data_IF_982177903210
#
_entry.id   IF_982177903210
#
_cell.length_a   1.000
_cell.length_b   1.000
_cell.length_c   1.000
_cell.angle_alpha   90.00
_cell.angle_beta   90.00
_cell.angle_gamma   90.00
#
_symmetry.space_group_name_H-M   'P 1'
#
loop_
_entity.id
_entity.type
_entity.pdbx_description
1 polymer ?
#
# COMPACT_ATOMS: atom_id res chain seq x y z
N UNK A 1 -12.95 -5.98 -0.92
CA UNK A 1 -12.79 -4.58 -0.79
C UNK A 1 -13.12 -4.14 -2.09
N UNK A 2 -13.73 -2.79 -2.17
CA UNK A 2 -14.23 -1.84 -3.40
C UNK A 2 -13.31 -0.62 -3.33
N UNK A 3 -12.18 -0.60 -3.17
CA UNK A 3 -11.30 0.83 -3.01
C UNK A 3 -10.37 1.24 -3.63
N UNK A 4 -9.72 2.33 -4.01
CA UNK A 4 -8.67 3.06 -4.72
C UNK A 4 -7.51 3.10 -3.79
N UNK A 5 -6.34 2.78 -3.99
CA UNK A 5 -5.25 2.81 -3.28
C UNK A 5 -4.35 3.97 -3.91
N UNK A 6 -4.20 5.00 -2.86
CA UNK A 6 -2.66 5.86 -3.14
C UNK A 6 -1.67 5.99 -2.14
N UNK A 7 -0.48 6.18 -2.53
CA UNK A 7 0.61 6.18 -1.42
C UNK A 7 0.75 7.85 -1.90
N UNK A 8 1.54 8.33 -0.65
CA UNK A 8 1.83 10.07 -0.61
C UNK A 8 3.56 9.64 0.21
N UNK A 9 4.29 10.41 -0.86
CA UNK A 9 5.27 10.80 0.07
C UNK A 9 5.55 12.07 0.68
N UNK A 10 5.07 11.61 2.49
CA UNK A 10 5.05 12.81 3.42
C UNK A 10 6.81 13.55 3.36
N UNK A 11 6.01 15.18 3.24
CA UNK A 11 7.30 15.82 3.91
C UNK A 11 7.21 15.68 5.68
N UNK A 12 8.48 15.90 6.20
CA UNK A 12 8.34 16.13 8.18
C UNK A 12 7.10 17.10 8.48
N UNK A 13 6.73 17.94 7.91
CA UNK A 13 5.56 18.90 8.20
C UNK A 13 4.34 17.81 8.36
N UNK A 14 3.94 17.14 7.05
CA UNK A 14 2.80 16.55 6.73
C UNK A 14 2.97 15.79 7.96
N UNK A 15 3.91 14.48 7.79
CA UNK A 15 4.00 13.41 8.77
C UNK A 15 3.77 13.98 10.40
N UNK A 16 4.29 14.88 10.84
CA UNK A 16 3.83 15.42 12.20
C UNK A 16 2.25 15.94 12.17
N UNK A 17 1.69 16.42 10.95
CA UNK A 17 0.50 16.55 10.73
C UNK A 17 -0.30 15.71 10.88
N UNK A 18 0.06 15.05 10.27
CA UNK A 18 -0.56 13.82 10.14
C UNK A 18 -0.94 12.12 11.51
N UNK A 19 0.56 12.35 12.09
CA UNK A 19 0.69 11.87 13.44
C UNK A 19 0.35 12.58 14.85
N UNK A 20 -0.17 13.98 14.74
CA UNK A 20 -1.05 14.66 15.38
C UNK A 20 -2.30 14.69 15.74
N UNK A 21 -2.72 14.12 14.60
CA UNK A 21 -4.23 14.32 14.30
C UNK A 21 -5.42 13.55 15.13
N UNK A 22 -6.07 14.45 15.54
CA UNK A 22 -6.73 13.67 16.84
C UNK A 22 -8.11 12.86 16.28
N UNK A 23 -7.99 11.97 16.26
CA UNK A 23 -9.12 10.59 15.73
C UNK A 23 -9.49 10.39 14.32
N UNK A 24 -10.45 9.77 13.88
CA UNK A 24 -10.54 9.40 12.81
C UNK A 24 -11.42 11.02 11.73
N UNK A 25 -11.44 11.56 12.30
CA UNK A 25 -12.03 13.26 11.45
C UNK A 25 -11.11 13.75 11.26
N UNK A 26 -9.89 13.79 12.26
CA UNK A 26 -8.42 14.74 11.73
C UNK A 26 -7.63 13.86 10.88
N UNK A 27 -7.92 12.78 11.16
CA UNK A 27 -7.42 12.11 10.10
C UNK A 27 -7.61 12.13 8.09
N UNK A 28 -8.85 11.86 8.68
CA UNK A 28 -9.55 12.15 6.70
C UNK A 28 -8.73 13.56 6.58
N UNK A 29 -9.45 14.99 7.68
CA UNK A 29 -9.04 16.05 7.24
C UNK A 29 -7.58 16.40 6.38
N UNK A 30 -6.48 15.56 7.27
CA UNK A 30 -5.32 15.52 6.37
C UNK A 30 -5.17 14.53 5.13
N UNK A 31 -5.83 13.76 4.95
CA UNK A 31 -5.24 12.87 3.52
C UNK A 31 -6.68 13.50 2.49
N UNK A 32 -7.00 14.42 3.00
CA UNK A 32 -7.89 15.09 2.02
C UNK A 32 -6.97 16.22 1.30
N UNK A 33 -6.47 17.06 2.53
CA UNK A 33 -5.37 17.81 1.72
C UNK A 33 -4.38 17.17 1.22
N UNK A 34 -3.77 16.22 1.67
CA UNK A 34 -2.75 15.72 0.98
C UNK A 34 -3.07 14.93 -0.51
N UNK A 35 -4.60 14.86 -0.95
CA UNK A 35 -5.16 14.31 -1.98
C UNK A 35 -5.19 15.69 -2.83
N UNK A 36 -5.42 16.86 -2.31
CA UNK A 36 -5.62 17.99 -3.27
C UNK A 36 -4.24 18.66 -3.23
N UNK A 37 -3.01 18.41 -2.81
CA UNK A 37 -1.95 19.03 -2.89
C UNK A 37 -0.30 18.45 -2.76
N UNK A 38 -0.33 16.71 -2.99
CA UNK A 38 0.80 15.83 -2.66
C UNK A 38 1.47 15.86 -4.31
N UNK A 39 0.24 16.65 -5.45
CA UNK A 39 0.88 16.33 -7.08
C UNK A 39 1.83 15.06 -7.27
N UNK A 40 3.33 15.23 -7.65
CA UNK A 40 4.45 14.21 -7.84
C UNK A 40 4.59 13.30 -6.64
N UNK A 41 4.27 13.99 -5.59
CA UNK A 41 4.39 12.97 -4.43
C UNK A 41 3.39 12.02 -3.78
N UNK A 42 2.46 11.95 -4.77
CA UNK A 42 1.46 10.92 -4.88
C UNK A 42 1.39 10.22 -6.23
N UNK A 43 1.32 8.90 -5.98
CA UNK A 43 1.41 7.51 -6.59
C UNK A 43 0.06 6.77 -6.50
N UNK A 44 -0.99 6.64 -7.26
CA UNK A 44 -2.05 5.84 -7.16
C UNK A 44 -1.89 4.18 -8.11
N UNK A 45 -2.12 3.74 -6.96
CA UNK A 45 -1.77 2.11 -7.21
C UNK A 45 -3.21 1.87 -7.69
N UNK A 46 -4.41 2.86 -8.04
CA UNK A 46 -5.76 2.45 -8.02
C UNK A 46 -6.49 0.90 -7.08
N UNK A 47 -6.78 0.36 -8.11
CA UNK A 47 -7.13 -0.99 -7.81
C UNK A 47 -6.15 -2.20 -7.60
N UNK A 48 -4.90 -2.30 -7.94
CA UNK A 48 -3.79 -3.28 -7.92
C UNK A 48 -3.28 -3.42 -6.52
N UNK A 49 -3.77 -2.46 -5.23
CA UNK A 49 -3.02 -2.15 -4.04
C UNK A 49 -3.55 -3.94 -3.46
N UNK A 50 -4.63 -4.51 -3.69
CA UNK A 50 -4.98 -5.96 -2.90
C UNK A 50 -3.70 -6.99 -3.20
N UNK A 51 -3.95 -6.95 -4.60
CA UNK A 51 -2.66 -8.19 -5.50
C UNK A 51 -1.32 -7.59 -5.04
N UNK A 52 -1.65 -6.51 -5.36
CA UNK A 52 0.11 -6.04 -4.69
C UNK A 52 0.64 -6.40 -2.98
N UNK A 53 -0.57 -5.64 -1.73
CA UNK A 53 -0.22 -5.85 -0.59
C UNK A 53 0.00 -7.74 -0.36
N UNK A 54 -1.18 -8.68 -1.29
CA UNK A 54 -1.10 -9.92 -1.13
C UNK A 54 0.41 -10.83 -1.75
N UNK A 55 0.99 -10.02 -2.37
CA UNK A 55 2.00 -10.71 -3.26
C UNK A 55 3.54 -9.79 -2.34
N UNK A 56 2.93 -8.65 -1.95
CA UNK A 56 4.17 -8.26 -0.85
C UNK A 56 4.40 -8.59 0.01
N UNK A 57 3.31 -9.26 1.17
CA UNK A 57 3.31 -9.93 2.72
C UNK A 57 3.14 -11.30 2.45
N UNK A 58 2.36 -12.00 3.15
CA UNK A 58 1.65 -13.32 3.00
C UNK A 58 0.79 -13.86 1.91
N UNK A 59 0.03 -13.35 1.05
CA UNK A 59 -0.77 -14.08 0.13
C UNK A 59 -2.24 -13.21 0.69
N UNK A 60 -2.17 -12.94 2.01
CA UNK A 60 -3.68 -12.93 2.65
C UNK A 60 -4.10 -10.86 2.49
N UNK A 61 -5.36 -10.54 2.78
CA UNK A 61 -5.60 -9.33 2.86
C UNK A 61 -5.35 -8.07 4.36
N UNK A 62 -5.07 -9.08 5.01
CA UNK A 62 -4.52 -8.99 6.55
C UNK A 62 -3.34 -7.72 6.56
N UNK A 63 -3.65 -6.93 7.47
CA UNK A 63 -3.04 -5.62 7.80
C UNK A 63 -1.45 -5.72 8.58
N UNK A 64 -2.04 -6.74 9.47
CA UNK A 64 -1.15 -7.07 10.86
C UNK A 64 -0.24 -8.38 10.31
N UNK A 65 -0.61 -9.02 9.02
CA UNK A 65 0.28 -10.20 8.90
C UNK A 65 1.44 -10.14 7.64
N UNK A 66 1.99 -11.24 7.39
CA UNK A 66 3.25 -11.30 7.16
C UNK A 66 4.66 -10.59 7.96
N UNK A 67 5.47 -10.91 6.88
CA UNK A 67 7.00 -9.98 7.40
C UNK A 67 7.38 -8.94 6.97
N UNK A 68 7.98 -8.18 8.00
CA UNK A 68 8.96 -7.04 8.12
C UNK A 68 9.94 -7.29 6.83
N UNK A 69 10.55 -6.45 5.80
CA UNK A 69 9.82 -5.02 5.79
C UNK A 69 8.50 -4.74 4.86
N UNK A 70 7.85 -6.44 3.77
CA UNK A 70 7.27 -6.12 2.91
C UNK A 70 5.87 -6.02 3.05
N UNK A 71 5.89 -6.64 4.01
CA UNK A 71 4.08 -6.34 4.95
C UNK A 71 3.94 -4.49 4.72
N UNK A 72 4.66 -4.07 5.04
CA UNK A 72 4.50 -2.53 4.87
C UNK A 72 4.49 -2.16 4.14
N UNK A 73 4.82 -2.50 2.37
CA UNK A 73 4.63 -1.78 1.35
C UNK A 73 3.06 -1.09 1.10
N UNK A 74 1.96 -1.69 1.69
CA UNK A 74 0.84 -1.40 1.43
C UNK A 74 -0.16 -0.82 2.32
N UNK A 75 -0.25 -1.81 3.04
CA UNK A 75 -1.21 -1.85 4.51
C UNK A 75 -0.85 -1.83 5.52
N UNK A 76 0.55 -2.61 5.73
CA UNK A 76 1.38 -2.50 6.95
C UNK A 76 1.58 -1.41 7.35
N UNK A 77 2.06 -1.21 8.41
CA UNK A 77 2.58 0.17 9.50
C UNK A 77 1.39 0.68 10.29
N UNK A 78 1.69 1.58 10.76
CA UNK A 78 0.61 2.24 11.79
C UNK A 78 -0.51 3.01 11.37
N UNK A 79 -1.38 1.89 11.92
CA UNK A 79 -2.72 2.26 11.56
C UNK A 79 -3.27 3.29 12.10
N UNK A 80 -3.70 4.55 11.58
CA UNK A 80 -4.06 5.76 12.20
C UNK A 80 -5.99 6.05 12.08
N UNK A 81 -6.32 5.18 11.29
CA UNK A 81 -7.68 4.88 10.98
C UNK A 81 -8.64 3.91 11.70
N UNK A 82 -9.57 4.09 12.57
CA UNK A 82 -10.13 2.84 13.67
C UNK A 82 -11.35 2.67 12.70
N UNK A 83 -11.72 3.01 11.56
CA UNK A 83 -13.04 2.64 10.71
C UNK A 83 -12.99 1.54 10.15
N UNK A 84 -13.92 1.17 9.75
CA UNK A 84 -13.98 -0.26 8.47
C UNK A 84 -14.18 0.57 6.84
N UNK A 85 -14.26 1.79 7.27
CA UNK A 85 -14.86 2.01 5.79
C UNK A 85 -13.72 2.70 4.95
N UNK A 86 -12.48 3.00 5.52
CA UNK A 86 -11.06 3.27 5.08
C UNK A 86 -9.66 3.00 5.92
N UNK A 87 -8.74 2.67 5.53
CA UNK A 87 -7.68 2.20 5.67
C UNK A 87 -6.46 3.44 5.39
N UNK A 88 -5.88 4.05 6.58
CA UNK A 88 -4.44 5.10 6.40
C UNK A 88 -3.70 4.75 7.54
N UNK A 89 -2.66 4.09 6.39
CA UNK A 89 -1.21 3.65 7.06
C UNK A 89 -0.31 3.94 6.86
N UNK A 90 0.32 4.53 8.04
CA UNK A 90 1.48 5.42 8.31
C UNK A 90 3.03 4.73 8.30
N UNK A 91 3.76 4.72 7.13
CA UNK A 91 5.44 4.08 7.63
C UNK A 91 6.49 4.99 7.92
N UNK A 92 7.07 5.00 8.55
CA UNK A 92 8.14 6.31 8.50
C UNK A 92 9.46 5.99 7.85
N UNK A 93 10.08 7.05 7.92
CA UNK A 93 11.12 6.93 7.02
C UNK A 93 12.29 6.37 7.21
N UNK A 94 12.67 5.78 7.85
CA UNK A 94 13.51 4.32 8.48
C UNK A 94 12.65 2.94 7.87
N UNK A 95 11.69 2.77 7.89
CA UNK A 95 10.89 1.88 7.55
C UNK A 95 10.64 1.22 5.91
N UNK A 96 10.35 2.87 5.39
CA UNK A 96 10.50 3.23 3.74
C UNK A 96 11.42 2.31 3.26
N UNK A 97 12.58 3.13 4.14
CA UNK A 97 14.50 2.57 3.42
C UNK A 97 14.44 0.88 3.56
N UNK A 98 14.26 0.47 4.33
CA UNK A 98 14.68 -0.96 4.86
C UNK A 98 13.26 -1.91 3.41
N UNK A 99 11.93 -1.28 3.57
CA UNK A 99 10.89 -1.25 2.25
C UNK A 99 11.41 -1.34 0.73
N UNK A 100 12.16 -0.35 0.80
CA UNK A 100 12.69 0.24 -0.51
C UNK A 100 13.60 -0.95 -1.21
N UNK A 101 14.61 -1.16 0.53
CA UNK A 101 15.84 -2.46 0.16
C UNK A 101 15.34 -3.77 -0.54
N UNK A 102 14.00 -4.17 0.16
CA UNK A 102 13.57 -5.37 0.17
C UNK A 102 12.45 -5.26 -0.98
N UNK A 103 12.42 -4.30 -1.99
CA UNK A 103 11.39 -4.13 -3.12
C UNK A 103 12.97 -4.45 -4.41
N UNK A 104 13.78 -3.69 -4.15
CA UNK A 104 14.69 -3.81 -5.02
C UNK A 104 15.12 -4.80 -5.87
N UNK A 105 15.39 -6.25 -5.20
CA UNK A 105 15.59 -7.67 -5.31
C UNK A 105 14.75 -8.08 -6.47
N UNK A 106 13.82 -7.54 -5.90
CA UNK A 106 12.46 -8.48 -6.40
C UNK A 106 12.03 -8.16 -7.90
N UNK A 107 12.32 -9.52 -8.69
CA UNK A 107 12.39 -9.65 -9.89
C UNK A 107 11.08 -9.50 -10.33
N UNK A 108 10.21 -9.18 -11.74
CA UNK A 108 9.22 -9.74 -12.60
C UNK A 108 8.72 -11.30 -12.28
N UNK A 109 9.63 -12.17 -12.22
CA UNK A 109 9.31 -13.53 -12.20
C UNK A 109 9.28 -14.07 -10.59
N UNK A 110 9.48 -13.09 -9.82
CA UNK A 110 9.59 -13.38 -8.18
C UNK A 110 7.63 -13.16 -8.01
N UNK A 111 7.51 -11.37 -8.80
CA UNK A 111 6.46 -11.34 -8.28
C UNK A 111 5.11 -11.94 -8.86
N UNK A 112 5.72 -12.47 -10.38
CA UNK A 112 4.54 -13.41 -11.28
C UNK A 112 4.52 -14.59 -10.18
N UNK A 113 5.27 -15.11 -9.87
CA UNK A 113 4.93 -16.40 -9.04
C UNK A 113 4.44 -16.17 -7.35
N UNK A 114 4.68 -14.89 -6.96
CA UNK A 114 3.84 -14.71 -5.81
C UNK A 114 2.00 -14.06 -5.99
N UNK A 115 2.19 -13.67 -7.17
CA UNK A 115 0.85 -13.63 -8.08
C UNK A 115 0.19 -15.16 -8.08
N UNK A 116 0.67 -15.68 -8.86
CA UNK A 116 -0.03 -17.16 -9.19
C UNK A 116 -0.26 -17.65 -8.01
N UNK A 117 0.01 -17.42 -6.74
CA UNK A 117 0.20 -18.03 -5.52
C UNK A 117 -1.04 -17.56 -5.04
N UNK A 118 -1.82 -16.66 -5.31
CA UNK A 118 -2.97 -15.65 -4.65
C UNK A 118 -3.90 -16.67 -4.70
N UNK A 119 -4.74 -17.34 -3.60
CA UNK A 119 -6.27 -17.92 -3.49
C UNK A 119 -6.97 -17.05 -4.49
N UNK A 120 -7.16 -17.43 -5.83
CA UNK A 120 -8.64 -16.56 -6.33
C UNK A 120 -9.91 -17.08 -6.03
N UNK A 121 -9.90 -17.87 -4.99
CA UNK A 121 -11.56 -17.74 -4.20
C UNK A 121 -11.65 -16.68 -3.34
N UNK A 122 -10.15 -16.21 -2.76
CA UNK A 122 -10.06 -15.00 -1.20
C UNK A 122 -9.77 -13.71 -2.34
N UNK A 123 -9.57 -13.52 -3.96
CA UNK A 123 -8.90 -12.47 -4.69
C UNK A 123 -10.63 -11.63 -5.35
N UNK A 124 -10.71 -10.73 -4.85
CA UNK A 124 -12.21 -10.22 -5.37
C UNK A 124 -11.33 -9.30 -7.08
N UNK A 125 -10.12 -9.37 -7.60
CA UNK A 125 -9.73 -9.45 -8.51
C UNK A 125 -9.47 -10.56 -9.94
N UNK A 126 -9.78 -10.09 -11.08
CA UNK A 126 -10.07 -10.71 -12.23
C UNK A 126 -8.34 -11.54 -12.59
N UNK A 127 -8.72 -12.68 -11.94
CA UNK A 127 -7.02 -13.41 -11.69
C UNK A 127 -6.56 -13.86 -13.20
N UNK A 128 -5.93 -13.25 -13.86
CA UNK A 128 -4.81 -13.42 -15.11
C UNK A 128 -3.67 -12.83 -15.64
N UNK A 129 -3.61 -12.36 -16.64
CA UNK A 129 -2.36 -11.83 -17.49
C UNK A 129 -2.88 -10.33 -17.37
N UNK A 130 -3.97 -9.62 -17.89
CA UNK A 130 -4.81 -8.63 -17.93
C UNK A 130 -4.31 -7.64 -16.04
N UNK A 131 -4.54 -8.48 -15.35
CA UNK A 131 -4.45 -7.83 -13.56
C UNK A 131 -3.00 -8.52 -13.35
N UNK A 132 -2.22 -9.34 -13.50
CA UNK A 132 -0.88 -9.27 -13.78
C UNK A 132 -0.03 -7.72 -14.10
N UNK A 133 -0.65 -7.97 -15.21
CA UNK A 133 0.43 -6.47 -15.91
C UNK A 133 -0.22 -5.28 -15.23
N UNK A 134 -1.34 -4.89 -14.32
CA UNK A 134 -1.27 -3.75 -13.83
C UNK A 134 -1.06 -3.79 -12.40
N UNK A 135 -0.82 -5.13 -11.88
CA UNK A 135 0.22 -5.47 -10.59
C UNK A 135 1.19 -5.48 -10.98
N UNK A 136 2.29 -5.84 -12.14
CA UNK A 136 3.74 -5.25 -12.21
C UNK A 136 3.63 -4.27 -12.70
N UNK A 137 2.51 -3.40 -13.24
CA UNK A 137 2.93 -1.60 -13.38
C UNK A 137 2.72 -1.16 -12.44
N UNK A 138 1.73 -1.41 -11.44
CA UNK A 138 1.61 -0.81 -9.97
C UNK A 138 3.14 -0.94 -8.86
N UNK A 139 3.49 -2.36 -8.85
CA UNK A 139 5.18 -2.53 -8.28
C UNK A 139 6.19 -1.98 -8.60
N UNK A 140 6.20 -1.30 -10.20
CA UNK A 140 7.64 -0.84 -10.55
C UNK A 140 7.16 0.52 -10.57
N UNK A 141 5.94 1.05 -10.12
CA UNK A 141 5.55 2.71 -9.99
C UNK A 141 6.33 3.34 -8.91
N UNK A 142 5.97 1.79 -7.30
CA UNK A 142 6.14 1.77 -6.38
C UNK A 142 7.88 1.96 -5.72
N UNK A 143 8.23 1.27 -6.87
CA UNK A 143 9.85 1.19 -6.25
C UNK A 143 11.02 2.26 -6.70
#
# INVERSE_FOLDING_TARGET
MAGLGVHFALTDEESQRLLAADGNQGVLAVVEQLEDGAGERAFDSERAWDALHRCLSNGTIYYDEGDYPLNRAVLGGKHLYDGDDFVAAYVSPDEVKDVAAALAPISEQDLRKRYDAIDPDDYDGEHGEADFRIILTAFLGMR
#
